data_IF_366253827565
#
_entry.id   IF_366253827565
#
_cell.length_a   1.000
_cell.length_b   1.000
_cell.length_c   1.000
_cell.angle_alpha   90.00
_cell.angle_beta   90.00
_cell.angle_gamma   90.00
#
_symmetry.space_group_name_H-M   'P 1'
#
loop_
_entity.id
_entity.type
_entity.pdbx_description
1 polymer ?
#
# COMPACT_ATOMS: atom_id res chain seq x y z
N UNK A 1 4.46 -24.19 13.99
CA UNK A 1 5.51 -23.57 15.28
C UNK A 1 6.46 -23.22 14.32
N UNK A 2 7.04 -23.15 12.49
CA UNK A 2 7.64 -22.21 11.43
C UNK A 2 7.02 -21.08 11.21
N UNK A 3 5.88 -20.98 11.29
CA UNK A 3 5.36 -19.80 11.07
C UNK A 3 5.30 -18.73 12.20
N UNK A 4 5.18 -18.88 13.46
CA UNK A 4 5.49 -18.22 14.42
C UNK A 4 7.46 -17.74 14.22
N UNK A 5 7.97 -18.49 14.16
CA UNK A 5 9.66 -18.14 14.40
C UNK A 5 9.99 -17.45 13.06
N UNK A 6 9.00 -17.37 11.73
CA UNK A 6 9.10 -16.59 11.01
C UNK A 6 8.75 -15.29 11.50
N UNK A 7 7.50 -15.10 11.83
CA UNK A 7 7.13 -14.03 12.33
C UNK A 7 7.84 -13.16 13.44
N UNK A 8 8.51 -13.96 14.15
CA UNK A 8 9.55 -13.68 15.29
C UNK A 8 11.07 -12.97 14.33
N UNK A 9 11.69 -13.53 13.73
CA UNK A 9 12.35 -13.06 13.05
C UNK A 9 12.12 -11.81 11.97
N UNK A 10 10.94 -11.91 11.43
CA UNK A 10 10.30 -10.28 10.53
C UNK A 10 10.12 -9.72 11.24
N UNK A 11 9.90 -9.28 12.88
CA UNK A 11 9.24 -8.93 13.22
C UNK A 11 9.39 -7.09 13.32
N UNK A 12 10.60 -6.85 12.83
CA UNK A 12 10.87 -5.63 12.98
C UNK A 12 10.72 -5.12 11.40
N UNK A 13 10.49 -5.94 10.29
CA UNK A 13 9.92 -5.54 8.95
C UNK A 13 8.52 -5.01 9.13
N UNK A 14 7.97 -6.34 9.83
CA UNK A 14 6.22 -6.25 10.08
C UNK A 14 6.17 -5.17 10.71
N UNK A 15 6.80 -4.48 12.10
CA UNK A 15 6.20 -3.01 12.35
C UNK A 15 6.90 -1.71 11.74
N UNK A 16 7.94 -1.94 10.81
CA UNK A 16 8.37 -0.87 9.79
C UNK A 16 6.98 -0.46 8.48
N UNK A 17 5.90 -0.95 8.44
CA UNK A 17 4.99 -1.75 7.82
C UNK A 17 4.18 0.05 7.93
N UNK A 18 4.16 0.49 9.50
CA UNK A 18 3.36 1.34 9.63
C UNK A 18 3.75 2.87 9.17
N UNK A 19 5.26 2.90 9.38
CA UNK A 19 5.93 4.39 9.29
C UNK A 19 5.80 4.48 7.72
N UNK A 20 5.40 4.40 6.86
CA UNK A 20 5.34 4.76 5.52
C UNK A 20 3.60 5.24 5.28
N UNK A 21 2.99 4.17 6.20
CA UNK A 21 1.49 4.34 6.04
C UNK A 21 1.00 5.75 6.43
N UNK A 22 1.61 6.33 7.60
CA UNK A 22 1.67 7.15 8.24
C UNK A 22 2.04 8.51 7.78
N UNK A 23 3.21 8.13 7.01
CA UNK A 23 3.75 9.38 6.04
C UNK A 23 2.51 9.63 5.15
N UNK A 24 2.15 8.43 4.26
CA UNK A 24 1.40 8.63 3.23
C UNK A 24 -0.05 9.61 3.84
N UNK A 25 -1.00 9.20 4.95
CA UNK A 25 -1.65 9.72 5.66
C UNK A 25 -1.84 11.40 5.84
N UNK A 26 -0.43 11.49 6.67
CA UNK A 26 -0.06 12.97 6.58
C UNK A 26 0.47 13.67 5.67
N UNK A 27 0.68 13.20 4.52
CA UNK A 27 0.51 14.24 3.21
C UNK A 27 -0.25 14.62 2.82
N UNK A 28 -1.41 13.70 2.62
CA UNK A 28 -3.15 13.84 2.20
C UNK A 28 -3.95 14.59 3.34
N UNK A 29 -3.22 14.69 4.28
CA UNK A 29 -4.27 15.30 5.88
C UNK A 29 -5.29 14.35 6.34
N UNK A 30 -4.90 13.00 5.62
CA UNK A 30 -6.14 12.19 6.28
C UNK A 30 -5.67 11.43 7.37
N UNK A 31 -7.10 10.83 8.09
CA UNK A 31 -7.14 10.27 9.36
C UNK A 31 -7.35 9.05 8.74
N UNK A 32 -7.00 7.54 9.88
CA UNK A 32 -7.01 6.69 9.38
C UNK A 32 -8.74 6.21 9.67
N UNK A 33 -9.68 6.65 10.13
CA UNK A 33 -11.05 6.94 9.82
C UNK A 33 -11.46 7.66 9.10
N UNK A 34 -10.86 7.87 8.43
CA UNK A 34 -11.70 9.09 6.35
C UNK A 34 -10.88 7.56 5.29
N UNK A 35 -10.42 6.68 5.94
CA UNK A 35 -10.25 5.30 4.76
C UNK A 35 -11.55 4.88 4.76
N UNK A 36 -11.87 4.36 3.29
CA UNK A 36 -13.22 3.78 3.71
C UNK A 36 -12.57 2.28 3.28
N UNK A 37 -11.33 1.88 2.66
CA UNK A 37 -11.87 0.67 1.99
C UNK A 37 -9.99 0.43 1.69
N UNK A 38 -9.76 -0.73 2.27
CA UNK A 38 -8.26 -1.44 2.54
C UNK A 38 -7.53 -2.25 0.78
N UNK A 39 -7.08 -1.78 0.51
CA UNK A 39 -6.90 -2.92 -0.75
C UNK A 39 -5.64 -3.02 -0.69
N UNK A 40 -4.71 -4.75 -0.87
CA UNK A 40 -3.53 -5.02 -0.49
C UNK A 40 -3.40 -6.13 -1.81
N UNK A 41 -2.40 -4.92 -2.37
CA UNK A 41 -1.72 -5.27 -3.84
C UNK A 41 -0.04 -5.93 -3.78
N UNK A 42 0.35 -7.06 -4.54
CA UNK A 42 1.28 -7.63 -4.56
C UNK A 42 1.25 -8.74 -3.49
N UNK A 43 2.68 -9.48 -3.78
CA UNK A 43 2.26 -11.18 -3.19
C UNK A 43 2.84 -11.12 -1.97
N UNK A 44 3.91 -10.59 -1.44
CA UNK A 44 3.88 -10.38 0.19
C UNK A 44 2.63 -10.21 1.12
N UNK A 45 1.44 -9.74 0.34
CA UNK A 45 0.14 -9.02 1.15
C UNK A 45 -0.16 -10.42 1.40
N UNK A 46 -0.20 -11.32 0.96
CA UNK A 46 -0.59 -13.29 1.04
C UNK A 46 -0.22 -13.48 2.40
N UNK A 47 0.94 -12.70 2.87
CA UNK A 47 1.69 -13.24 4.63
C UNK A 47 0.09 -12.75 5.26
N UNK A 48 0.07 -13.91 5.91
CA UNK A 48 -1.69 -13.57 7.13
C UNK A 48 -0.99 -12.33 8.58
N UNK A 49 0.48 -12.45 9.02
CA UNK A 49 0.70 -11.51 9.65
C UNK A 49 0.66 -9.87 9.42
N UNK A 50 1.19 -9.83 7.64
CA UNK A 50 0.77 -8.31 7.43
C UNK A 50 -0.93 -7.95 7.37
N UNK A 51 -1.53 -9.02 6.46
CA UNK A 51 -2.76 -8.62 6.65
C UNK A 51 -3.31 -7.98 8.06
N UNK A 52 -2.81 -8.68 9.03
CA UNK A 52 -3.20 -8.76 10.86
C UNK A 52 -2.68 -7.45 10.92
N UNK A 53 -1.72 -7.00 10.87
CA UNK A 53 -0.81 -5.45 10.81
C UNK A 53 -1.49 -4.10 10.31
N UNK A 54 -2.10 -4.50 8.89
CA UNK A 54 -3.00 -3.41 8.35
C UNK A 54 -4.20 -3.56 9.09
N UNK A 55 -4.62 -4.26 9.29
CA UNK A 55 -5.95 -4.74 9.27
C UNK A 55 -6.47 -4.26 11.03
N UNK A 56 -5.78 -4.53 11.79
CA UNK A 56 -5.27 -4.22 13.34
C UNK A 56 -5.01 -2.85 12.98
N UNK A 57 -4.43 -1.87 12.45
CA UNK A 57 -3.83 -0.32 12.44
C UNK A 57 -5.16 0.48 11.54
N UNK A 58 -5.48 0.18 11.11
CA UNK A 58 -7.13 0.68 10.05
C UNK A 58 -8.84 0.47 11.17
N UNK A 59 -8.16 -0.79 11.70
CA UNK A 59 -9.61 -1.23 12.42
C UNK A 59 -10.79 -1.81 11.47
N UNK A 60 -10.29 -2.17 10.14
CA UNK A 60 -11.31 -2.48 9.17
C UNK A 60 -10.19 -3.78 8.53
N UNK A 61 -10.91 -4.89 8.03
CA UNK A 61 -10.62 -5.93 7.46
C UNK A 61 -10.26 -5.17 5.81
N UNK A 62 -9.20 -5.98 5.39
CA UNK A 62 -8.81 -5.70 3.97
C UNK A 62 -9.82 -6.09 3.17
N UNK A 63 -10.00 -5.29 1.85
CA UNK A 63 -11.01 -6.19 0.62
C UNK A 63 -10.39 -7.02 0.03
N UNK A 64 -10.47 -8.77 0.11
CA UNK A 64 -10.15 -9.35 -0.68
C UNK A 64 -10.50 -9.57 -1.91
N UNK A 65 -12.04 -8.99 -2.75
CA UNK A 65 -12.39 -9.35 -4.45
C UNK A 65 -11.54 -8.81 -4.78
N UNK A 66 -10.73 -8.43 -5.04
CA UNK A 66 -9.74 -7.93 -6.06
C UNK A 66 -8.30 -9.03 -6.12
N UNK A 67 -7.41 -9.67 -7.42
CA UNK A 67 -6.42 -9.84 -7.52
C UNK A 67 -5.39 -9.30 -7.02
N UNK A 68 -4.54 -9.77 -6.26
CA UNK A 68 -3.27 -8.81 -6.12
C UNK A 68 -1.98 -8.63 -7.18
N UNK A 69 -2.65 -9.49 -8.06
CA UNK A 69 -1.61 -9.93 -8.94
C UNK A 69 -1.57 -9.44 -10.35
N UNK A 70 -3.55 -8.97 -10.38
CA UNK A 70 -3.47 -8.78 -11.76
C UNK A 70 -4.31 -6.92 -11.47
N UNK A 71 -4.29 -6.69 -10.18
CA UNK A 71 -4.90 -5.19 -10.00
C UNK A 71 -3.97 -4.14 -10.97
N UNK A 72 -3.01 -4.63 -10.76
CA UNK A 72 -1.75 -3.42 -11.12
C UNK A 72 -2.07 -3.44 -12.88
N UNK A 73 -1.65 -5.00 -13.39
CA UNK A 73 -1.56 -5.06 -14.64
C UNK A 73 -2.89 -4.56 -15.65
N UNK A 74 -4.08 -4.06 -14.88
CA UNK A 74 -5.43 -4.24 -15.11
C UNK A 74 -5.48 -3.04 -15.29
N UNK A 75 -4.97 -2.32 -14.64
CA UNK A 75 -4.90 -0.24 -14.19
C UNK A 75 -3.97 -0.09 -15.45
N UNK A 76 -3.10 -0.71 -15.74
CA UNK A 76 -2.36 -0.09 -16.76
C UNK A 76 -2.73 -0.43 -18.08
N UNK A 77 -3.25 -1.18 -18.20
CA UNK A 77 -4.02 -2.16 -19.46
C UNK A 77 -5.22 -1.00 -19.86
N UNK A 78 -5.93 -0.19 -18.90
CA UNK A 78 -6.97 0.50 -19.13
C UNK A 78 -6.30 1.73 -18.87
N UNK A 79 -5.29 2.37 -18.31
CA UNK A 79 -4.66 3.66 -18.40
C UNK A 79 -4.17 3.82 -19.97
N UNK A 80 -3.32 2.86 -20.63
CA UNK A 80 -3.03 2.69 -21.83
C UNK A 80 -4.14 2.85 -23.08
N UNK A 81 -5.32 1.93 -22.88
CA UNK A 81 -6.54 2.45 -23.63
C UNK A 81 -6.99 3.65 -23.52
N UNK A 82 -7.16 4.46 -22.34
CA UNK A 82 -7.09 5.92 -22.06
C UNK A 82 -6.42 6.42 -22.60
N UNK A 83 -5.04 6.53 -22.69
CA UNK A 83 -4.29 7.38 -23.61
C UNK A 83 -4.17 7.13 -25.11
N UNK A 84 -4.71 6.27 -25.64
CA UNK A 84 -5.16 5.64 -27.06
C UNK A 84 -6.09 6.03 -27.34
N UNK A 85 -6.93 6.60 -26.60
CA UNK A 85 -8.37 7.07 -26.86
C UNK A 85 -9.34 5.84 -26.88
N UNK A 86 -8.60 4.68 -26.96
CA UNK A 86 -9.86 3.32 -27.35
C UNK A 86 -10.81 3.12 -26.35
N UNK A 87 -10.71 3.66 -24.91
CA UNK A 87 -11.62 4.09 -23.85
C UNK A 87 -12.66 5.90 -24.17
N UNK A 88 -13.98 5.16 -23.71
CA UNK A 88 -14.96 6.72 -23.83
C UNK A 88 -14.42 6.75 -22.47
N UNK A 89 -13.35 6.42 -21.19
CA UNK A 89 -13.13 6.89 -19.78
C UNK A 89 -12.22 8.46 -20.03
N UNK A 90 -12.84 9.53 -19.94
CA UNK A 90 -11.57 10.51 -19.91
C UNK A 90 -11.07 10.17 -18.23
N UNK A 91 -10.23 9.57 -17.52
CA UNK A 91 -9.72 9.61 -16.52
C UNK A 91 -8.66 10.07 -16.64
N UNK A 92 -8.44 11.52 -16.41
CA UNK A 92 -7.25 11.78 -16.36
C UNK A 92 -7.06 11.41 -14.81
N UNK A 93 -5.53 10.55 -15.08
CA UNK A 93 -4.97 10.40 -13.05
C UNK A 93 -4.74 12.23 -13.07
N UNK A 94 -4.74 12.66 -11.97
CA UNK A 94 -4.67 14.15 -11.87
C UNK A 94 -3.28 13.47 -11.09
N UNK A 95 -2.15 14.15 -11.59
CA UNK A 95 -0.96 14.05 -10.37
C UNK A 95 -1.41 14.33 -9.35
N UNK A 96 -1.53 14.40 -8.35
CA UNK A 96 -1.73 15.02 -6.66
C UNK A 96 -0.52 16.16 -6.79
N UNK A 97 -0.55 17.91 -7.03
CA UNK A 97 0.52 18.48 -6.93
C UNK A 97 1.33 17.86 -5.78
N UNK A 98 1.92 17.30 -5.80
CA UNK A 98 2.58 16.95 -4.47
C UNK A 98 3.84 17.79 -4.64
N UNK A 99 3.95 18.74 -3.41
CA UNK A 99 4.84 19.66 -3.29
C UNK A 99 5.99 18.82 -1.92
N UNK A 100 6.29 17.77 -2.33
CA UNK A 100 6.97 17.47 -0.66
C UNK A 100 8.07 16.03 -1.61
N UNK A 101 9.09 16.74 -0.93
CA UNK A 101 10.45 15.43 -1.91
C UNK A 101 10.15 13.98 -1.00
N UNK A 102 10.17 12.94 -2.50
CA UNK A 102 9.98 11.49 -1.80
C UNK A 102 11.09 11.51 -0.61
N UNK A 103 10.38 10.83 0.40
CA UNK A 103 10.59 10.49 1.53
C UNK A 103 11.46 9.11 1.43
N UNK A 104 12.95 9.04 1.82
CA UNK A 104 13.73 7.97 1.96
C UNK A 104 13.28 7.52 3.26
N UNK A 105 12.57 6.72 3.55
CA UNK A 105 12.06 5.78 5.26
C UNK A 105 13.32 5.31 5.38
N UNK A 106 14.12 4.62 4.40
CA UNK A 106 15.40 3.23 4.70
C UNK A 106 16.64 4.06 5.54
N UNK A 107 16.66 5.14 5.73
CA UNK A 107 18.08 5.91 5.98
C UNK A 107 17.98 5.79 7.50
N UNK A 108 18.15 4.77 8.14
CA UNK A 108 18.52 4.71 9.61
C UNK A 108 20.35 4.39 9.90
N UNK A 109 20.92 5.47 10.09
CA UNK A 109 22.16 5.71 10.52
C UNK A 109 23.01 4.36 10.64
N UNK A 110 23.66 3.60 9.48
CA UNK A 110 24.52 2.72 9.81
C UNK A 110 25.79 3.53 10.58
N UNK A 111 26.23 4.34 11.99
CA UNK A 111 26.60 4.36 12.52
C UNK A 111 26.50 3.34 13.61
N UNK A 112 27.38 2.05 13.81
CA UNK A 112 28.21 1.35 14.88
C UNK A 112 29.62 0.44 14.37
#
# INVERSE_FOLDING_TARGET
MFQNEFEELNKDLFDSIIDPIEAALADCNLKREDIDEIVLVGGSTRIPKVRQVVGSYFGKAPNFGIDPELAVVTGAAVQAGVIGGGWPLEVTAMELPTNRRKVHLYTHNSEA
#
